data_IF_245845442352
#
_entry.id   IF_245845442352
#
_cell.length_a   1.000
_cell.length_b   1.000
_cell.length_c   1.000
_cell.angle_alpha   90.00
_cell.angle_beta   90.00
_cell.angle_gamma   90.00
#
_symmetry.space_group_name_H-M   'P 1'
#
loop_
_entity.id
_entity.type
_entity.pdbx_description
1 polymer ?
#
# COMPACT_ATOMS: atom_id res chain seq x y z
N UNK A 1 25.94 10.39 -5.88
CA UNK A 1 24.59 9.53 -4.96
C UNK A 1 25.48 8.73 -4.05
N UNK A 2 25.29 9.16 -3.06
CA UNK A 2 25.66 8.15 -1.78
C UNK A 2 25.47 6.98 -1.70
N UNK A 3 24.13 6.23 -2.31
CA UNK A 3 24.21 4.63 -1.40
C UNK A 3 23.98 4.37 -2.80
N UNK A 4 24.92 4.47 -3.98
CA UNK A 4 24.76 3.59 -5.70
C UNK A 4 25.17 1.95 -5.17
N UNK A 5 26.45 2.23 -3.97
CA UNK A 5 27.63 1.02 -4.01
C UNK A 5 26.35 0.00 -3.49
N UNK A 6 26.06 0.82 -2.21
CA UNK A 6 25.22 -0.19 -1.20
C UNK A 6 24.01 -0.92 -1.95
N UNK A 7 23.42 0.23 -2.66
CA UNK A 7 22.31 -0.90 -3.81
C UNK A 7 22.75 -1.83 -5.03
N UNK A 8 24.02 -1.44 -5.68
CA UNK A 8 24.71 -2.78 -6.29
C UNK A 8 25.48 -3.39 -5.88
N UNK A 9 25.54 -3.51 -4.57
CA UNK A 9 26.48 -4.58 -3.73
C UNK A 9 26.00 -6.05 -4.04
N UNK A 10 24.59 -5.99 -3.94
CA UNK A 10 24.31 -7.43 -3.75
C UNK A 10 24.18 -7.91 -2.51
N UNK A 11 24.85 -7.28 -1.37
CA UNK A 11 24.54 -7.76 -0.27
C UNK A 11 23.41 -7.44 0.64
N UNK A 12 22.34 -8.37 0.51
CA UNK A 12 21.14 -7.96 1.31
C UNK A 12 20.97 -6.81 2.40
N UNK A 13 21.90 -7.33 3.33
CA UNK A 13 21.99 -6.06 4.50
C UNK A 13 22.20 -4.86 3.76
N UNK A 14 23.10 -4.36 3.34
CA UNK A 14 23.35 -3.20 3.03
C UNK A 14 22.39 -2.55 2.06
N UNK A 15 21.61 -3.27 0.83
CA UNK A 15 20.79 -2.86 -0.09
C UNK A 15 19.59 -2.64 0.53
N UNK A 16 19.38 -2.98 1.88
CA UNK A 16 18.31 -3.08 2.86
C UNK A 16 18.13 -1.69 3.51
N UNK A 17 19.61 -1.32 3.76
CA UNK A 17 19.99 0.00 4.21
C UNK A 17 19.79 0.71 3.68
N UNK A 18 20.60 1.15 2.10
CA UNK A 18 20.31 1.84 1.43
C UNK A 18 18.93 2.42 1.05
N UNK A 19 18.13 1.08 0.89
CA UNK A 19 16.54 1.21 0.73
C UNK A 19 15.99 2.41 1.57
N UNK A 20 16.34 1.95 2.99
CA UNK A 20 15.96 1.96 4.12
C UNK A 20 16.12 3.81 4.20
N UNK A 21 17.01 4.45 3.82
CA UNK A 21 17.90 5.34 3.65
C UNK A 21 17.26 6.42 2.87
N UNK A 22 17.13 6.01 1.65
CA UNK A 22 16.55 6.48 0.10
C UNK A 22 14.89 6.90 0.96
N UNK A 23 14.26 5.87 1.23
CA UNK A 23 13.17 5.68 1.55
C UNK A 23 12.79 6.60 2.42
N UNK A 24 13.93 7.15 3.75
CA UNK A 24 13.26 7.84 4.37
C UNK A 24 13.76 9.94 4.39
N UNK A 25 13.93 9.78 3.34
CA UNK A 25 14.88 11.06 2.63
C UNK A 25 14.28 11.25 1.89
N UNK A 26 13.34 10.69 1.14
CA UNK A 26 12.58 10.55 -0.06
C UNK A 26 14.05 11.11 -1.62
N UNK A 27 15.02 10.36 -1.39
CA UNK A 27 15.62 10.76 -2.20
C UNK A 27 15.42 10.36 -3.86
N UNK A 28 15.29 11.52 -4.71
CA UNK A 28 15.32 11.33 -6.18
C UNK A 28 16.75 10.64 -6.99
N UNK A 29 16.30 10.39 -8.19
CA UNK A 29 17.46 10.16 -8.77
C UNK A 29 17.76 8.27 -8.59
N UNK A 30 17.75 7.68 -7.63
CA UNK A 30 17.92 5.95 -7.36
C UNK A 30 17.01 5.00 -8.32
N UNK A 31 16.36 5.69 -9.23
CA UNK A 31 15.26 4.35 -10.10
C UNK A 31 16.06 3.45 -10.63
N UNK A 32 16.74 3.76 -11.45
CA UNK A 32 17.55 2.93 -11.92
C UNK A 32 18.91 1.64 -11.25
N UNK A 33 19.00 2.31 -10.26
CA UNK A 33 19.49 1.44 -8.73
C UNK A 33 18.85 0.69 -7.86
N UNK A 34 17.20 1.06 -8.15
CA UNK A 34 16.77 0.90 -7.39
C UNK A 34 15.82 -0.69 -7.78
N UNK A 35 15.87 -0.26 -9.40
CA UNK A 35 15.41 -1.37 -9.92
C UNK A 35 16.44 -3.00 -10.44
N UNK A 36 17.76 -2.54 -10.47
CA UNK A 36 18.50 -3.43 -10.60
C UNK A 36 18.68 -4.17 -9.07
N UNK A 37 18.45 -3.45 -8.17
CA UNK A 37 18.46 -4.21 -6.38
C UNK A 37 16.92 -5.08 -6.23
N UNK A 38 16.16 -4.02 -7.03
CA UNK A 38 15.07 -4.72 -6.92
C UNK A 38 14.81 -6.62 -7.47
N UNK A 39 15.74 -6.28 -8.83
CA UNK A 39 15.55 -7.98 -9.85
C UNK A 39 16.48 -8.27 -8.84
N UNK A 40 17.62 -7.93 -8.18
CA UNK A 40 18.15 -8.91 -7.36
C UNK A 40 17.72 -9.70 -6.21
N UNK A 41 17.06 -8.91 -5.58
CA UNK A 41 16.38 -9.16 -4.37
C UNK A 41 14.97 -10.06 -4.70
N UNK A 42 14.66 -9.82 -5.67
CA UNK A 42 13.24 -10.57 -6.13
C UNK A 42 13.42 -12.07 -6.02
N UNK A 43 14.82 -12.50 -6.71
CA UNK A 43 15.48 -13.94 -6.78
C UNK A 43 15.88 -14.56 -5.40
N UNK A 44 15.54 -13.70 -4.59
CA UNK A 44 15.80 -14.15 -2.85
C UNK A 44 14.78 -14.09 -2.11
N UNK A 45 13.77 -15.64 -1.83
CA UNK A 45 12.47 -15.01 -0.94
C UNK A 45 12.56 -14.51 0.57
N UNK A 46 13.60 -15.31 1.45
CA UNK A 46 13.92 -15.26 2.31
C UNK A 46 14.26 -13.47 2.57
N UNK A 47 14.50 -12.73 1.62
CA UNK A 47 14.71 -11.32 1.81
C UNK A 47 13.58 -10.38 2.01
N UNK A 48 12.24 -10.36 1.97
CA UNK A 48 11.36 -10.13 2.02
C UNK A 48 11.09 -8.28 2.53
N UNK A 49 12.18 -8.46 3.63
CA UNK A 49 12.69 -7.02 4.32
C UNK A 49 13.07 -6.18 3.11
N UNK A 50 14.09 -6.62 2.15
CA UNK A 50 14.94 -5.59 1.57
C UNK A 50 13.63 -5.38 0.40
N UNK A 51 13.26 -6.53 -0.09
CA UNK A 51 12.33 -6.26 -1.12
C UNK A 51 11.56 -5.45 -0.83
N UNK A 52 10.63 -5.38 0.07
CA UNK A 52 9.54 -4.02 0.83
C UNK A 52 10.02 -3.22 1.10
N UNK A 53 11.29 -2.87 1.79
CA UNK A 53 11.99 -1.19 1.42
C UNK A 53 12.56 -0.43 0.20
N UNK A 54 12.73 -1.84 -0.87
CA UNK A 54 12.85 -0.84 -1.97
C UNK A 54 11.71 -0.81 -2.97
N UNK A 55 10.48 -1.28 -2.92
CA UNK A 55 9.64 -1.02 -3.61
C UNK A 55 8.40 0.18 -2.92
N UNK A 56 8.90 0.12 -1.91
CA UNK A 56 8.43 1.68 -0.77
C UNK A 56 9.28 2.59 -1.25
N UNK A 57 10.30 2.20 -1.33
CA UNK A 57 11.50 3.73 -2.05
C UNK A 57 11.14 4.25 -3.19
N UNK A 58 10.74 2.97 -4.32
CA UNK A 58 10.66 3.51 -5.66
C UNK A 58 9.05 4.68 -5.81
N UNK A 59 8.17 3.72 -4.93
CA UNK A 59 6.61 4.34 -4.82
C UNK A 59 7.02 5.90 -4.34
N UNK A 60 8.31 6.28 -3.06
CA UNK A 60 7.94 7.40 -2.67
C UNK A 60 8.93 8.54 -3.48
N UNK A 61 9.85 7.88 -4.13
CA UNK A 61 10.44 8.64 -5.07
C UNK A 61 10.54 8.71 -6.38
N UNK A 62 8.82 8.34 -6.57
CA UNK A 62 7.79 8.61 -7.71
C UNK A 62 8.68 7.52 -8.85
N UNK A 63 9.07 6.63 -9.28
CA UNK A 63 10.10 5.72 -10.24
C UNK A 63 8.53 5.58 -11.23
N UNK A 64 8.12 6.08 -11.51
CA UNK A 64 7.02 6.16 -12.47
C UNK A 64 7.07 5.02 -13.58
N UNK A 65 8.38 5.11 -14.26
CA UNK A 65 8.77 4.58 -15.14
C UNK A 65 8.81 2.70 -15.00
N UNK A 66 8.51 2.20 -13.61
CA UNK A 66 8.79 1.01 -13.20
C UNK A 66 7.67 0.61 -12.71
N UNK A 67 6.56 0.66 -13.25
CA UNK A 67 5.31 0.39 -13.24
C UNK A 67 4.97 -0.83 -13.96
N UNK A 68 5.59 -0.43 -15.48
CA UNK A 68 5.03 -2.40 -16.47
C UNK A 68 5.94 -3.46 -15.39
N UNK A 69 7.38 -3.13 -14.94
CA UNK A 69 8.25 -4.28 -14.44
C UNK A 69 7.50 -4.48 -13.01
N UNK A 70 6.75 -3.53 -12.07
CA UNK A 70 6.80 -3.94 -11.11
C UNK A 70 4.82 -4.83 -10.89
N UNK A 71 4.23 -4.57 -12.42
CA UNK A 71 2.87 -5.40 -12.95
C UNK A 71 3.27 -6.80 -12.85
N UNK A 72 4.60 -6.95 -13.95
CA UNK A 72 5.60 -8.40 -14.30
C UNK A 72 5.49 -9.08 -13.10
N UNK A 73 5.55 -8.41 -12.04
CA UNK A 73 6.09 -9.22 -10.88
C UNK A 73 4.94 -9.97 -10.41
N UNK A 74 3.87 -9.35 -9.97
CA UNK A 74 2.51 -10.24 -10.03
C UNK A 74 1.95 -11.75 -10.82
N UNK A 75 2.94 -12.01 -11.81
CA UNK A 75 2.24 -12.64 -12.48
C UNK A 75 3.23 -13.84 -12.33
N UNK A 76 4.08 -13.77 -11.43
CA UNK A 76 5.33 -14.72 -10.47
C UNK A 76 4.74 -15.27 -9.45
N UNK A 77 4.61 -16.28 -8.95
CA UNK A 77 4.84 -17.00 -7.52
C UNK A 77 5.81 -16.20 -6.51
N UNK A 78 4.92 -15.14 -6.06
CA UNK A 78 5.58 -14.33 -4.68
C UNK A 78 5.32 -14.88 -3.64
N UNK A 79 6.58 -15.47 -3.10
CA UNK A 79 6.00 -16.84 -1.22
C UNK A 79 5.77 -15.85 -0.40
N UNK A 80 5.95 -14.82 -0.35
CA UNK A 80 5.77 -13.99 1.35
C UNK A 80 4.15 -12.82 0.75
N UNK A 81 3.30 -13.14 1.62
CA UNK A 81 1.95 -12.07 1.53
C UNK A 81 2.29 -10.08 1.49
N UNK A 82 3.51 -10.11 2.03
CA UNK A 82 4.43 -8.66 2.68
C UNK A 82 4.81 -8.25 1.46
N UNK A 83 5.90 -9.07 0.77
CA UNK A 83 6.08 -8.63 -0.72
C UNK A 83 4.89 -8.31 -1.50
N UNK A 84 3.76 -9.34 -1.88
CA UNK A 84 2.67 -9.12 -2.65
C UNK A 84 1.72 -7.64 -2.29
N UNK A 85 1.87 -7.61 -0.81
CA UNK A 85 1.33 -6.13 -0.19
C UNK A 85 2.28 -4.74 -0.88
N UNK A 86 3.25 -4.82 -0.40
CA UNK A 86 4.21 -3.96 -0.69
C UNK A 86 4.03 -3.34 -2.65
N UNK A 87 4.31 -4.39 -3.27
CA UNK A 87 3.98 -4.20 -4.70
C UNK A 87 2.84 -3.48 -5.57
N UNK A 88 1.72 -4.14 -4.81
CA UNK A 88 0.22 -3.28 -4.39
C UNK A 88 0.54 -2.24 -4.34
N UNK A 89 1.28 -1.71 -3.32
CA UNK A 89 0.81 -0.38 -2.38
C UNK A 89 2.24 0.66 -3.82
N UNK A 90 3.44 -0.15 -3.60
CA UNK A 90 4.18 0.78 -5.00
C UNK A 90 3.17 0.76 -6.40
N UNK A 91 2.61 0.14 -7.16
CA UNK A 91 2.10 0.10 -8.41
C UNK A 91 0.59 1.31 -8.06
N UNK A 92 -0.15 0.58 -6.89
CA UNK A 92 -1.18 1.74 -7.04
C UNK A 92 -0.90 3.23 -6.62
N UNK A 93 0.10 3.53 -5.86
CA UNK A 93 1.10 4.40 -5.57
C UNK A 93 1.23 5.25 -6.52
N UNK A 94 1.84 4.59 -7.39
CA UNK A 94 2.52 5.35 -8.86
C UNK A 94 1.47 5.47 -9.67
N UNK A 95 0.38 4.60 -10.22
CA UNK A 95 -0.51 5.01 -11.28
C UNK A 95 -1.20 6.09 -10.24
N UNK A 96 -1.13 6.75 -9.50
CA UNK A 96 -2.33 7.73 -9.06
C UNK A 96 -1.06 9.01 -8.77
N UNK A 97 0.28 9.00 -9.36
CA UNK A 97 1.20 10.32 -8.87
C UNK A 97 0.47 10.93 -9.73
N UNK A 98 0.45 11.43 -11.24
CA UNK A 98 0.27 12.40 -11.95
C UNK A 98 -1.19 12.95 -12.05
N UNK A 99 -2.04 11.59 -12.68
CA UNK A 99 -4.11 11.43 -12.23
C UNK A 99 -4.72 10.43 -11.58
N UNK A 100 -5.53 10.56 -10.65
CA UNK A 100 -6.38 9.89 -10.51
C UNK A 100 -6.76 8.16 -11.68
N UNK A 101 -5.91 6.98 -11.23
CA UNK A 101 -6.43 6.24 -11.49
C UNK A 101 -6.81 4.85 -10.68
N UNK A 102 -8.07 4.67 -10.70
CA UNK A 102 -8.22 3.41 -9.73
C UNK A 102 -8.71 2.29 -10.48
N UNK A 103 -7.94 2.06 -11.69
CA UNK A 103 -8.40 1.00 -12.22
C UNK A 103 -7.61 -0.73 -11.99
N UNK A 104 -6.14 0.25 -11.53
CA UNK A 104 -5.77 -1.08 -10.53
C UNK A 104 -6.17 -1.19 -9.17
N UNK A 105 -7.00 -0.71 -8.58
CA UNK A 105 -7.41 -0.53 -6.95
C UNK A 105 -8.45 -1.59 -7.22
N UNK A 106 -9.51 -1.45 -8.19
CA UNK A 106 -10.36 -2.40 -9.04
C UNK A 106 -10.00 -3.74 -9.00
N UNK A 107 -8.95 -3.72 -9.85
CA UNK A 107 -8.23 -5.23 -10.50
C UNK A 107 -8.31 -5.59 -9.06
N UNK A 108 -7.14 -4.92 -8.24
CA UNK A 108 -6.73 -5.82 -6.90
C UNK A 108 -7.83 -6.07 -5.87
N UNK A 109 -9.19 -5.41 -6.24
CA UNK A 109 -10.42 -5.44 -4.98
C UNK A 109 -11.09 -7.39 -5.58
N UNK A 110 -10.54 -7.08 -6.88
CA UNK A 110 -11.42 -7.99 -7.86
C UNK A 110 -10.32 -9.34 -7.39
N UNK A 111 -9.17 -9.36 -7.20
CA UNK A 111 -8.61 -10.47 -6.92
C UNK A 111 -9.01 -11.41 -5.76
N UNK A 112 -8.35 -12.46 -5.71
CA UNK A 112 -8.64 -13.26 -4.55
C UNK A 112 -7.41 -13.31 -3.87
N UNK A 113 -6.52 -12.16 -4.06
CA UNK A 113 -5.24 -11.93 -3.47
C UNK A 113 -5.87 -10.90 -2.21
N UNK A 114 -5.82 -11.10 -0.98
CA UNK A 114 -6.50 -10.42 0.12
C UNK A 114 -4.74 -8.96 0.45
N UNK A 115 -3.51 -9.75 0.18
CA UNK A 115 -2.14 -9.05 0.36
C UNK A 115 -2.07 -7.65 -0.47
N UNK A 116 -2.60 -8.06 -2.19
CA UNK A 116 -2.77 -7.33 -3.24
C UNK A 116 -3.70 -6.08 -2.52
N UNK A 117 -5.06 -6.63 -2.59
CA UNK A 117 -6.66 -5.44 -2.03
C UNK A 117 -6.12 -4.61 -0.94
N UNK A 118 -5.04 -5.29 0.23
CA UNK A 118 -4.95 -4.33 1.12
C UNK A 118 -4.11 -3.17 1.14
N UNK A 119 -2.94 -3.62 -0.21
CA UNK A 119 -1.60 -3.00 -0.51
C UNK A 119 -2.03 -1.65 -1.44
N UNK A 120 -3.52 -2.06 -2.46
CA UNK A 120 -4.26 -1.06 -3.04
C UNK A 120 -4.75 -0.66 -2.34
N UNK A 121 -5.59 -0.59 -1.48
CA UNK A 121 -6.15 0.25 -0.68
C UNK A 121 -5.29 1.33 0.37
N UNK A 122 -4.08 0.93 1.00
CA UNK A 122 -3.08 1.26 1.27
C UNK A 122 -2.45 2.57 0.59
N UNK A 123 -2.22 2.43 -0.42
CA UNK A 123 -1.65 3.38 -1.61
C UNK A 123 -2.98 4.46 -1.64
N UNK A 124 -3.79 3.91 -1.68
CA UNK A 124 -5.23 5.62 -1.33
C UNK A 124 -4.89 6.41 -0.36
N UNK A 125 -4.90 6.04 0.88
CA UNK A 125 -4.84 6.19 2.23
C UNK A 125 -3.31 7.12 2.03
N UNK A 126 -2.27 6.49 1.40
CA UNK A 126 -1.23 7.30 1.45
C UNK A 126 -0.55 8.35 0.60
N UNK A 127 -1.77 8.12 -0.51
CA UNK A 127 -1.66 8.89 -1.34
C UNK A 127 -2.75 10.26 -1.11
N UNK A 128 -3.68 10.12 0.17
CA UNK A 128 -4.62 10.69 0.22
C UNK A 128 -5.17 10.98 -0.84
N UNK A 129 -5.79 9.95 -1.45
CA UNK A 129 -6.96 10.47 -2.54
C UNK A 129 -8.20 10.25 -2.20
N UNK A 130 -9.07 11.68 -2.54
CA UNK A 130 -10.52 11.65 -2.32
C UNK A 130 -11.61 10.91 -2.97
N UNK A 131 -12.07 9.94 -2.93
CA UNK A 131 -12.69 9.59 -3.74
C UNK A 131 -14.06 10.29 -3.94
N UNK A 132 -14.51 10.04 -5.07
CA UNK A 132 -15.94 9.76 -5.23
C UNK A 132 -17.06 9.49 -4.55
N UNK A 133 -18.26 9.77 -4.98
CA UNK A 133 -19.09 9.12 -4.21
C UNK A 133 -19.26 7.81 -4.74
N UNK A 134 -19.04 7.54 -5.89
CA UNK A 134 -19.48 6.84 -7.11
C UNK A 134 -18.48 5.53 -6.38
N UNK A 135 -16.88 6.01 -6.74
CA UNK A 135 -15.67 5.07 -6.37
C UNK A 135 -15.93 4.99 -5.26
N UNK A 136 -16.17 5.79 -4.13
CA UNK A 136 -15.88 5.33 -2.69
C UNK A 136 -17.35 4.20 -2.41
N UNK A 137 -18.59 4.16 -3.18
CA UNK A 137 -19.94 3.61 -3.08
C UNK A 137 -18.93 2.09 -3.73
N UNK A 138 -18.61 2.24 -4.75
CA UNK A 138 -17.44 0.79 -5.35
C UNK A 138 -17.01 0.10 -4.60
N UNK A 139 -15.97 1.08 -4.18
CA UNK A 139 -14.46 0.19 -3.29
C UNK A 139 -15.71 -0.64 -2.14
N UNK A 140 -16.19 0.26 -0.92
CA UNK A 140 -17.18 0.12 -0.24
C UNK A 140 -17.93 -1.69 -0.34
N UNK A 141 -18.44 -1.44 -1.63
CA UNK A 141 -18.74 -2.97 -2.51
C UNK A 141 -17.72 -4.16 -2.36
N UNK A 142 -16.63 -3.73 -2.65
CA UNK A 142 -15.73 -5.04 -2.31
C UNK A 142 -15.11 -5.18 -1.00
N UNK A 143 -14.57 -3.88 0.02
CA UNK A 143 -13.83 -4.12 1.08
C UNK A 143 -14.72 -4.70 2.37
N UNK A 144 -15.92 -4.32 2.01
CA UNK A 144 -17.06 -4.70 3.27
C UNK A 144 -17.54 -6.20 2.65
N UNK A 145 -17.01 -7.10 2.29
CA UNK A 145 -17.10 -8.73 1.25
C UNK A 145 -16.42 -9.30 2.99
N UNK A 146 -17.49 -10.57 2.94
CA UNK A 146 -16.68 -11.18 4.25
C UNK A 146 -15.26 -11.54 3.93
N UNK A 147 -15.47 -12.11 2.90
CA UNK A 147 -13.44 -12.55 2.84
C UNK A 147 -12.72 -11.79 3.26
N UNK A 148 -13.01 -9.93 3.05
CA UNK A 148 -11.78 -9.36 3.65
C UNK A 148 -12.16 -8.91 5.30
N UNK A 149 -13.39 -9.68 6.30
CA UNK A 149 -13.45 -9.04 7.33
C UNK A 149 -13.75 -10.14 7.82
N UNK A 150 -13.14 -11.38 7.93
CA UNK A 150 -12.98 -12.65 8.71
C UNK A 150 -12.04 -12.10 10.14
N UNK A 151 -10.92 -11.48 9.51
CA UNK A 151 -9.99 -11.72 10.34
C UNK A 151 -9.29 -10.08 11.03
N UNK A 152 -10.45 -8.99 10.49
CA UNK A 152 -10.39 -7.47 11.08
C UNK A 152 -9.67 -7.77 12.10
N UNK A 153 -8.65 -6.51 12.53
CA UNK A 153 -8.14 -6.32 13.60
C UNK A 153 -6.80 -7.21 13.84
N UNK A 154 -6.61 -8.35 13.08
CA UNK A 154 -5.44 -9.65 13.66
C UNK A 154 -4.39 -9.34 12.06
N UNK A 155 -5.35 -9.18 11.32
CA UNK A 155 -4.58 -9.10 9.98
C UNK A 155 -4.64 -7.68 9.37
N UNK A 156 -3.70 -7.07 8.49
CA UNK A 156 -3.75 -5.72 7.96
C UNK A 156 -4.92 -6.05 6.67
N UNK A 157 -5.84 -5.16 6.30
CA UNK A 157 -7.40 -5.26 5.80
C UNK A 157 -7.37 -4.12 5.14
N UNK A 158 -7.88 -4.40 3.83
CA UNK A 158 -8.70 -3.36 3.12
C UNK A 158 -9.43 -2.19 3.29
N UNK A 159 -10.32 -2.77 4.23
CA UNK A 159 -11.04 -2.00 4.94
C UNK A 159 -11.04 -0.90 5.50
N UNK A 160 -10.16 -1.41 6.40
CA UNK A 160 -9.27 -0.07 7.45
C UNK A 160 -8.48 0.73 7.09
N UNK A 161 -8.07 0.68 5.47
CA UNK A 161 -7.72 1.37 5.47
C UNK A 161 -8.48 2.62 4.93
N UNK A 162 -9.07 2.52 3.99
CA UNK A 162 -10.72 2.52 3.64
C UNK A 162 -10.98 3.87 5.12
N UNK A 163 -11.46 2.60 5.98
CA UNK A 163 -11.92 3.60 7.09
C UNK A 163 -10.74 4.63 7.86
N UNK A 164 -9.70 4.45 7.87
CA UNK A 164 -8.69 5.65 8.21
C UNK A 164 -8.50 6.56 7.33
N UNK A 165 -8.96 6.58 5.90
CA UNK A 165 -8.82 7.58 4.38
C UNK A 165 -10.18 8.33 4.55
N UNK A 166 -11.27 8.11 5.93
CA UNK A 166 -12.40 8.55 5.88
C UNK A 166 -12.51 9.78 6.25
N UNK A 167 -11.60 10.18 6.92
CA UNK A 167 -11.34 12.23 7.15
C UNK A 167 -11.46 12.71 6.42
N UNK A 168 -10.96 12.64 5.23
CA UNK A 168 -10.80 13.01 3.91
C UNK A 168 -12.18 12.86 2.64
N UNK A 169 -13.10 12.19 2.95
CA UNK A 169 -14.56 12.18 2.05
C UNK A 169 -15.33 12.73 2.70
N UNK A 170 -16.29 13.06 2.06
CA UNK A 170 -17.83 14.26 2.26
C UNK A 170 -18.14 13.26 3.33
N UNK A 171 -18.96 14.06 4.41
CA UNK A 171 -19.52 13.56 5.83
C UNK A 171 -20.49 12.61 5.60
N UNK A 172 -21.13 12.51 4.56
CA UNK A 172 -22.30 11.35 4.13
C UNK A 172 -21.50 10.16 3.60
N UNK A 173 -20.39 9.83 3.72
CA UNK A 173 -19.47 8.62 2.97
C UNK A 173 -18.52 8.44 4.29
N UNK A 174 -17.72 9.27 5.25
CA UNK A 174 -17.39 8.76 6.15
C UNK A 174 -18.54 8.35 7.15
N UNK A 175 -19.73 8.79 7.15
CA UNK A 175 -20.63 8.30 8.24
C UNK A 175 -21.11 7.20 7.93
N UNK A 176 -21.23 6.79 6.52
CA UNK A 176 -21.50 5.38 5.62
C UNK A 176 -20.63 4.18 6.22
N UNK A 177 -19.45 4.80 6.36
CA UNK A 177 -17.76 3.73 6.60
C UNK A 177 -17.74 3.23 8.58
N UNK A 178 -18.65 4.68 8.72
CA UNK A 178 -18.26 4.43 10.64
C UNK A 178 -19.48 4.17 11.41
N UNK A 179 -20.99 3.80 10.58
CA UNK A 179 -21.96 3.17 11.09
C UNK A 179 -21.23 2.13 10.98
N UNK A 180 -20.93 1.63 9.80
CA UNK A 180 -20.69 0.29 9.02
C UNK A 180 -19.69 -0.53 9.86
N UNK A 181 -18.66 0.18 10.81
CA UNK A 181 -17.89 -0.10 11.43
C UNK A 181 -18.05 -0.22 12.73
N UNK A 182 -18.95 0.55 13.80
CA UNK A 182 -19.61 0.00 14.78
C UNK A 182 -19.91 -1.45 15.26
N UNK A 183 -20.00 -2.20 14.33
CA UNK A 183 -20.27 -3.39 14.36
C UNK A 183 -19.00 -4.68 14.63
N UNK A 184 -18.08 -3.91 14.57
CA UNK A 184 -16.61 -4.56 15.12
C UNK A 184 -16.52 -4.46 16.49
N UNK A 185 -16.25 -5.10 17.19
CA UNK A 185 -16.30 -5.11 19.23
C UNK A 185 -13.91 -5.36 18.77
N UNK A 186 -13.63 -4.03 17.85
CA UNK A 186 -12.29 -3.99 18.56
C UNK A 186 -11.57 -2.58 18.48
N UNK A 187 -10.58 -2.76 19.47
CA UNK A 187 -9.82 -1.45 19.60
C UNK A 187 -8.96 -0.61 18.46
N UNK A 188 -8.67 -1.12 17.46
CA UNK A 188 -7.90 -0.81 16.63
C UNK A 188 -9.10 0.39 15.50
N UNK A 189 -10.43 -0.72 15.87
CA UNK A 189 -11.38 0.22 14.82
C UNK A 189 -11.99 1.16 15.76
N UNK A 190 -12.34 1.33 16.73
CA UNK A 190 -12.95 2.08 17.83
C UNK A 190 -11.54 3.27 17.69
N UNK A 191 -10.60 3.26 17.57
CA UNK A 191 -9.96 4.15 17.66
C UNK A 191 -9.38 5.00 16.38
N UNK A 192 -9.72 4.20 15.44
CA UNK A 192 -9.67 5.14 13.93
C UNK A 192 -11.33 5.91 13.94
N UNK A 193 -12.19 4.83 14.27
CA UNK A 193 -13.62 5.40 14.22
C UNK A 193 -14.01 7.07 15.07
N UNK A 194 -12.73 7.11 16.31
CA UNK A 194 -12.84 7.90 17.35
C UNK A 194 -11.78 9.22 16.97
N UNK A 195 -10.61 8.78 15.74
CA UNK A 195 -10.43 9.84 14.77
C UNK A 195 -10.91 10.46 13.75
N UNK A 196 -11.69 9.55 13.30
CA UNK A 196 -12.14 10.19 11.79
C UNK A 196 -13.10 11.06 12.22
N UNK A 197 -14.07 10.26 13.08
CA UNK A 197 -15.22 11.31 13.79
C UNK A 197 -14.96 12.86 13.58
N UNK A 198 -13.38 13.15 14.56
CA UNK A 198 -13.11 14.44 14.65
C UNK A 198 -12.50 15.01 13.54
N UNK A 199 -12.20 14.63 12.47
CA UNK A 199 -11.76 15.10 11.09
C UNK A 199 -9.94 14.51 11.00
N UNK A 200 -10.12 13.56 11.97
CA UNK A 200 -8.62 13.22 12.03
C UNK A 200 -7.94 12.29 11.19
N UNK A 201 -6.75 12.29 10.81
CA UNK A 201 -6.30 11.16 10.14
C UNK A 201 -6.71 9.90 10.92
N UNK A 202 -6.57 8.88 10.43
CA UNK A 202 -6.43 7.49 11.20
C UNK A 202 -4.98 6.59 11.69
N UNK A 203 -4.15 7.37 11.80
CA UNK A 203 -2.92 7.09 11.98
C UNK A 203 -2.73 6.05 12.56
N UNK A 204 -3.14 5.26 13.07
CA UNK A 204 -3.57 3.82 13.71
C UNK A 204 -3.03 2.71 13.00
N UNK A 205 -3.18 2.77 12.27
CA UNK A 205 -2.50 1.56 10.83
C UNK A 205 -1.31 1.81 10.15
N UNK A 206 -0.52 0.73 10.33
CA UNK A 206 1.10 0.57 10.18
C UNK A 206 1.00 0.18 8.87
N UNK A 207 1.62 1.27 7.96
CA UNK A 207 1.98 1.19 6.80
C UNK A 207 3.05 0.20 6.51
N UNK A 208 3.96 -0.51 7.58
CA UNK A 208 5.21 -0.67 7.65
C UNK A 208 5.01 -2.27 8.30
#
# INVERSE_FOLDING_TARGET
MDYVDELTSGRTPLVKKAAKKILKGKLKGYGPFLHQALEGEMEKPKSWESQMYLLYAMAATDCTEEVPYLKSLLLRDIPTPVTYRSLAVAIAYLENLETENLSFVYESLESNNSSQAAGACAALYMRKIVLTDDDFNKIMSYVTQPKYLEHIGQVINPFLFILAASYLYPEQNRQKIVDFSRQFDISTVKDIINDVTKGKDGRRISLF
#
